data_IF_714159686156
#
_entry.id   IF_714159686156
#
_cell.length_a   1.000
_cell.length_b   1.000
_cell.length_c   1.000
_cell.angle_alpha   90.00
_cell.angle_beta   90.00
_cell.angle_gamma   90.00
#
_symmetry.space_group_name_H-M   'P 1'
#
loop_
_entity.id
_entity.type
_entity.pdbx_description
1 polymer ?
#
# COMPACT_ATOMS: atom_id res chain seq x y z
N UNK A 1 -7.50 -0.92 -3.38
CA UNK A 1 -8.91 -0.67 -4.59
C UNK A 1 -8.62 -1.26 -6.10
N UNK A 2 -9.53 -2.47 -6.47
CA UNK A 2 -8.89 -3.21 -7.73
C UNK A 2 -9.23 -2.03 -9.27
N UNK A 3 -8.47 -2.32 -10.09
CA UNK A 3 -8.52 -1.35 -11.36
C UNK A 3 -10.12 -1.56 -11.95
N UNK A 4 -10.41 -0.36 -12.83
CA UNK A 4 -11.29 -0.56 -13.23
C UNK A 4 -12.78 -1.17 -12.84
N UNK A 5 -12.82 -0.54 -11.60
CA UNK A 5 -14.10 -1.08 -10.45
C UNK A 5 -15.23 0.28 -10.86
N UNK A 6 -16.33 0.30 -11.21
CA UNK A 6 -17.70 0.91 -11.70
C UNK A 6 -17.94 1.94 -10.30
N UNK A 7 -17.74 1.23 -9.22
CA UNK A 7 -18.13 2.11 -7.90
C UNK A 7 -16.81 3.03 -7.62
N UNK A 8 -15.28 2.94 -7.70
CA UNK A 8 -14.12 3.47 -7.61
C UNK A 8 -15.04 5.04 -7.47
N UNK A 9 -15.36 5.77 -8.32
CA UNK A 9 -15.39 7.20 -8.77
C UNK A 9 -16.00 7.58 -7.65
N UNK A 10 -17.24 7.18 -7.34
CA UNK A 10 -18.37 7.37 -6.24
C UNK A 10 -17.92 6.90 -4.83
N UNK A 11 -17.46 5.85 -4.70
CA UNK A 11 -17.15 5.42 -3.27
C UNK A 11 -16.12 6.01 -2.86
N UNK A 12 -15.13 6.41 -3.44
CA UNK A 12 -13.82 7.16 -2.96
C UNK A 12 -14.08 8.63 -2.53
N UNK A 13 -14.93 9.27 -3.33
CA UNK A 13 -15.02 10.60 -3.05
C UNK A 13 -16.27 10.70 -1.80
N UNK A 14 -17.46 9.38 -1.89
CA UNK A 14 -18.16 9.55 -0.38
C UNK A 14 -16.65 9.33 0.33
N UNK A 15 -16.53 8.25 0.56
CA UNK A 15 -15.56 8.12 1.52
C UNK A 15 -14.53 9.13 2.44
N UNK A 16 -13.77 9.86 1.38
CA UNK A 16 -13.37 11.12 1.05
C UNK A 16 -14.11 12.34 1.92
N UNK A 17 -15.44 12.61 1.74
CA UNK A 17 -16.20 13.24 2.18
C UNK A 17 -16.03 13.08 3.38
N UNK A 18 -16.65 11.52 4.31
CA UNK A 18 -16.44 11.26 5.55
C UNK A 18 -16.02 10.74 6.14
N UNK A 19 -14.22 11.05 6.09
CA UNK A 19 -13.37 11.35 6.48
C UNK A 19 -12.83 12.87 7.10
N UNK A 20 -13.02 13.23 6.04
CA UNK A 20 -12.82 14.79 6.68
C UNK A 20 -14.08 15.16 7.37
N UNK A 21 -15.26 15.14 7.06
CA UNK A 21 -16.32 15.31 8.31
C UNK A 21 -15.96 14.93 9.68
N UNK A 22 -15.27 13.65 9.96
CA UNK A 22 -15.11 12.92 10.49
C UNK A 22 -13.18 13.36 11.49
N UNK A 23 -12.30 14.09 10.90
CA UNK A 23 -11.07 14.21 11.11
C UNK A 23 -10.58 12.92 10.71
N UNK A 24 -11.15 12.07 10.46
CA UNK A 24 -10.33 10.91 9.51
C UNK A 24 -9.14 10.96 8.03
N UNK A 25 -8.30 10.53 8.17
CA UNK A 25 -7.09 10.16 7.36
C UNK A 25 -7.45 8.71 6.26
N UNK A 26 -7.53 9.06 5.24
CA UNK A 26 -7.77 8.04 4.16
C UNK A 26 -6.01 8.05 3.13
N UNK A 27 -5.86 6.73 2.94
CA UNK A 27 -4.38 6.79 1.95
C UNK A 27 -4.90 6.03 0.77
N UNK A 28 -4.16 5.72 -0.57
CA UNK A 28 -4.27 4.79 -1.41
C UNK A 28 -3.49 3.70 -1.48
N UNK A 29 -4.30 2.64 -1.32
CA UNK A 29 -3.94 1.50 -1.49
C UNK A 29 -4.76 0.60 -2.44
N UNK A 30 -3.23 0.78 -3.57
CA UNK A 30 -4.27 0.15 -5.18
C UNK A 30 -3.68 -1.27 -5.44
N UNK A 31 -4.85 -1.85 -5.64
CA UNK A 31 -4.70 -3.19 -5.70
C UNK A 31 -4.25 -3.75 -6.99
N UNK A 32 -3.08 -3.58 -7.63
CA UNK A 32 -2.72 -4.52 -8.62
C UNK A 32 -2.66 -6.02 -8.98
N UNK A 33 -2.77 -6.25 -8.00
CA UNK A 33 -3.29 -8.45 -8.38
C UNK A 33 -5.05 -8.64 -8.34
N UNK A 34 -5.90 -7.93 -8.35
CA UNK A 34 -7.00 -8.47 -8.18
C UNK A 34 -7.67 -8.19 -9.34
N UNK A 35 -7.47 -7.02 -10.47
CA UNK A 35 -8.06 -7.43 -11.60
C UNK A 35 -7.02 -6.98 -12.81
N UNK A 36 -5.72 -7.20 -12.29
CA UNK A 36 -4.80 -6.69 -13.48
C UNK A 36 -4.39 -5.20 -12.47
N UNK A 37 -3.50 -4.70 -12.77
CA UNK A 37 -2.13 -3.86 -12.98
C UNK A 37 -2.70 -2.55 -12.89
N UNK A 38 -2.67 -1.55 -12.30
CA UNK A 38 -3.07 -0.35 -12.65
C UNK A 38 -2.33 0.34 -13.34
N UNK A 39 -2.85 1.38 -14.73
CA UNK A 39 -1.69 1.59 -15.57
C UNK A 39 -1.44 3.27 -14.63
N UNK A 40 0.36 3.63 -15.03
CA UNK A 40 0.74 4.94 -14.23
C UNK A 40 -0.67 6.15 -14.24
N UNK A 41 -0.85 5.97 -15.92
CA UNK A 41 -1.78 7.12 -15.76
C UNK A 41 -2.77 7.29 -14.58
N UNK A 42 -3.97 6.04 -14.85
CA UNK A 42 -4.65 6.14 -13.66
C UNK A 42 -4.48 6.40 -11.82
N UNK A 43 -3.14 5.60 -11.97
CA UNK A 43 -3.06 6.16 -11.13
C UNK A 43 -2.50 7.80 -10.29
N UNK A 44 -2.01 8.24 -11.37
CA UNK A 44 -1.44 9.69 -11.53
C UNK A 44 -2.51 10.51 -11.13
N UNK A 45 -3.52 9.99 -12.00
CA UNK A 45 -5.20 10.91 -12.10
C UNK A 45 -5.22 10.67 -11.01
N UNK A 46 -5.93 9.31 -10.46
CA UNK A 46 -6.09 9.21 -9.44
C UNK A 46 -5.63 9.63 -8.22
N UNK A 47 -4.16 10.22 -7.64
CA UNK A 47 -3.76 10.72 -6.69
C UNK A 47 -3.80 12.09 -7.23
N UNK A 48 -3.49 12.87 -8.55
CA UNK A 48 -4.22 14.48 -8.93
C UNK A 48 -5.26 14.97 -7.89
N UNK A 49 -6.43 14.01 -7.96
CA UNK A 49 -7.56 14.46 -7.75
C UNK A 49 -8.19 14.51 -6.29
N UNK A 50 -6.58 13.89 -5.44
CA UNK A 50 -7.14 13.51 -3.97
C UNK A 50 -6.29 13.82 -2.94
N UNK A 51 -4.73 13.81 -3.55
CA UNK A 51 -3.99 13.77 -2.32
C UNK A 51 -3.57 15.30 -1.79
N UNK A 52 -4.50 16.57 -2.11
CA UNK A 52 -4.69 17.07 -1.50
C UNK A 52 -6.08 17.79 -1.01
N UNK A 53 -6.52 16.72 -0.69
CA UNK A 53 -7.88 16.69 -0.10
C UNK A 53 -7.16 16.85 1.33
N UNK A 54 -8.19 17.60 2.47
CA UNK A 54 -7.90 17.63 4.02
C UNK A 54 -8.45 15.99 4.40
N UNK A 55 -8.65 15.63 4.19
CA UNK A 55 -8.93 14.26 4.46
C UNK A 55 -7.68 12.92 4.08
N UNK A 56 -6.49 13.22 2.86
CA UNK A 56 -5.48 12.89 2.79
C UNK A 56 -4.49 12.49 3.92
N UNK A 57 -4.17 11.20 3.93
CA UNK A 57 -2.97 11.25 5.34
C UNK A 57 -1.72 11.16 4.13
N UNK A 58 -1.08 12.26 5.12
CA UNK A 58 0.22 12.36 5.05
C UNK A 58 1.30 12.10 5.68
N UNK A 59 2.18 11.26 5.40
CA UNK A 59 3.45 10.73 5.82
C UNK A 59 4.92 12.23 5.72
N UNK A 60 4.91 12.94 7.08
CA UNK A 60 6.11 13.65 7.37
C UNK A 60 5.61 14.91 6.04
N UNK A 61 3.90 14.95 5.95
CA UNK A 61 4.25 16.34 4.58
C UNK A 61 4.02 15.86 3.51
N UNK A 62 4.16 14.48 2.72
CA UNK A 62 4.17 13.93 2.14
C UNK A 62 3.06 12.95 1.77
N UNK A 63 2.20 12.82 0.14
CA UNK A 63 1.15 11.71 0.23
C UNK A 63 1.61 10.52 0.36
N UNK A 64 1.40 9.93 1.40
CA UNK A 64 1.19 8.64 1.70
C UNK A 64 0.84 7.47 0.67
N UNK A 65 1.63 6.31 -0.23
CA UNK A 65 0.76 5.75 -0.97
C UNK A 65 1.21 4.37 -0.48
N UNK A 66 0.50 2.87 -1.31
CA UNK A 66 0.96 2.03 -1.33
C UNK A 66 0.01 0.82 -2.34
N UNK A 67 0.65 -0.05 -2.94
CA UNK A 67 0.29 -1.15 -3.21
C UNK A 67 -0.01 -2.29 -2.68
N UNK A 68 -1.06 -3.04 -3.25
CA UNK A 68 -1.12 -4.70 -3.16
C UNK A 68 -0.62 -5.11 -4.27
N UNK A 69 0.46 -6.01 -4.18
CA UNK A 69 1.35 -6.29 -5.40
C UNK A 69 1.43 -5.58 -6.38
N UNK A 70 2.17 -6.16 -7.77
CA UNK A 70 2.81 -5.22 -8.78
C UNK A 70 4.02 -4.73 -8.79
N UNK A 71 4.69 -5.43 -8.49
CA UNK A 71 6.44 -5.56 -8.35
C UNK A 71 6.72 -5.39 -10.03
N UNK A 72 5.93 -5.77 -11.01
CA UNK A 72 6.32 -5.84 -12.36
C UNK A 72 6.15 -4.58 -12.79
N UNK A 73 5.46 -3.78 -11.81
CA UNK A 73 5.34 -2.21 -12.51
C UNK A 73 6.43 -1.08 -11.67
N UNK A 74 7.24 -1.66 -10.98
CA UNK A 74 7.85 -0.80 -10.23
C UNK A 74 8.64 0.45 -11.18
N UNK A 75 8.96 0.12 -12.03
CA UNK A 75 9.11 1.41 -12.98
C UNK A 75 8.27 2.60 -13.18
N UNK A 76 7.29 1.99 -12.99
CA UNK A 76 6.24 3.09 -13.21
C UNK A 76 6.02 4.15 -12.52
N UNK A 77 6.56 3.76 -10.94
CA UNK A 77 6.82 3.97 -9.86
C UNK A 77 7.41 5.62 -9.75
N UNK A 78 8.87 5.12 -10.42
CA UNK A 78 9.52 6.72 -10.31
C UNK A 78 9.36 8.02 -10.98
N UNK A 79 8.08 7.75 -12.30
CA UNK A 79 7.62 9.17 -12.71
C UNK A 79 6.37 9.01 -12.30
N UNK A 80 5.74 8.57 -11.53
CA UNK A 80 4.51 8.65 -10.47
C UNK A 80 4.62 9.32 -9.51
N UNK A 81 5.98 9.19 -8.51
CA UNK A 81 6.62 9.97 -7.53
C UNK A 81 7.42 11.27 -7.87
N UNK A 82 7.81 11.20 -8.77
CA UNK A 82 8.53 12.69 -9.51
C UNK A 82 7.36 13.39 -9.70
N UNK A 83 6.11 12.95 -10.40
CA UNK A 83 5.33 13.89 -10.55
C UNK A 83 3.94 14.08 -9.21
N UNK A 84 4.14 13.44 -8.29
CA UNK A 84 3.07 13.47 -7.10
C UNK A 84 3.95 14.17 -5.82
N UNK A 85 4.94 13.68 -5.87
CA UNK A 85 5.55 13.53 -4.64
C UNK A 85 5.85 12.72 -3.16
N UNK A 86 4.60 11.98 -3.49
CA UNK A 86 4.66 10.93 -2.16
C UNK A 86 5.58 9.89 -1.90
N UNK A 87 4.94 9.68 -0.65
CA UNK A 87 6.29 8.65 0.47
C UNK A 87 5.51 7.23 -0.08
N UNK A 88 6.02 6.41 -0.73
CA UNK A 88 5.48 5.03 -1.07
C UNK A 88 5.96 3.97 -0.32
N UNK A 89 4.87 3.38 -0.18
CA UNK A 89 5.14 1.75 1.00
C UNK A 89 4.49 0.66 0.14
N UNK A 90 5.06 0.38 -0.99
CA UNK A 90 4.64 -0.97 -1.28
C UNK A 90 4.26 -2.71 -0.88
N UNK A 91 3.47 -2.97 -0.89
CA UNK A 91 3.29 -4.77 -0.69
C UNK A 91 3.76 -5.47 -1.77
N UNK A 92 5.11 -5.76 -1.58
CA UNK A 92 5.62 -6.52 -3.36
C UNK A 92 6.55 -7.70 -2.49
N UNK A 93 5.72 -8.63 -1.13
CA UNK A 93 5.44 -9.68 -0.58
C UNK A 93 5.96 -11.22 -1.70
N UNK A 94 5.38 -10.79 -2.60
CA UNK A 94 5.52 -12.54 -3.85
C UNK A 94 6.83 -12.23 -4.27
N UNK A 95 7.38 -11.26 -4.42
CA UNK A 95 8.97 -11.39 -4.85
C UNK A 95 9.95 -11.09 -3.80
N UNK A 96 9.29 -11.12 -2.16
CA UNK A 96 10.59 -11.20 -1.05
C UNK A 96 10.93 -10.00 -0.84
N UNK A 97 11.19 -9.26 0.74
CA UNK A 97 12.03 -8.09 1.15
C UNK A 97 13.15 -7.42 0.12
N UNK A 98 14.23 -8.61 0.08
CA UNK A 98 15.20 -8.65 -0.79
C UNK A 98 15.18 -7.69 -2.44
N UNK A 99 14.44 -8.48 -3.01
CA UNK A 99 14.38 -8.45 -4.66
C UNK A 99 13.53 -6.78 -4.48
N UNK A 100 12.61 -7.01 -3.56
CA UNK A 100 11.40 -5.69 -3.38
C UNK A 100 12.01 -4.42 -3.29
N UNK A 101 13.11 -4.45 -2.84
CA UNK A 101 14.15 -3.27 -2.38
C UNK A 101 14.95 -2.94 -3.15
N UNK A 102 15.32 -3.57 -4.14
CA UNK A 102 16.22 -3.52 -5.46
C UNK A 102 15.28 -3.29 -6.61
N UNK A 103 14.22 -3.34 -6.62
CA UNK A 103 13.05 -2.88 -7.84
C UNK A 103 13.37 -1.65 -8.42
N UNK A 104 13.53 -1.34 -9.42
CA UNK A 104 13.19 0.07 -9.82
C UNK A 104 14.31 0.81 -9.41
N UNK A 105 15.65 0.96 -9.33
CA UNK A 105 16.63 1.45 -8.77
C UNK A 105 16.87 1.46 -7.02
N UNK A 106 15.67 0.79 -6.19
CA UNK A 106 15.15 1.01 -4.60
C UNK A 106 14.45 2.26 -4.87
N UNK A 107 12.94 2.24 -6.00
CA UNK A 107 12.47 3.48 -5.72
C UNK A 107 11.33 3.66 -4.24
N UNK A 108 10.79 2.46 -3.94
CA UNK A 108 9.99 1.99 -2.23
C UNK A 108 10.69 3.03 -1.52
N UNK A 109 10.25 3.63 -0.49
CA UNK A 109 10.45 4.21 0.47
C UNK A 109 10.60 3.75 1.99
N UNK A 110 9.69 2.34 1.39
CA UNK A 110 9.64 1.24 2.69
C UNK A 110 9.12 -0.06 1.84
N UNK A 111 8.78 -0.67 2.58
CA UNK A 111 7.96 -1.66 2.21
C UNK A 111 6.83 -2.14 3.36
N UNK A 112 5.75 -2.67 3.37
CA UNK A 112 4.51 -3.59 3.60
C UNK A 112 4.42 -4.73 3.31
N UNK A 113 4.41 -5.87 4.73
CA UNK A 113 4.22 -7.03 4.66
C UNK A 113 2.82 -7.23 4.82
N UNK A 114 2.24 -7.76 3.74
CA UNK A 114 0.87 -9.09 3.98
C UNK A 114 0.50 -9.61 4.50
N UNK A 115 1.56 -10.37 5.28
CA UNK A 115 1.94 -11.67 5.85
C UNK A 115 1.10 -11.24 7.47
N UNK A 116 -0.04 -10.79 8.04
CA UNK A 116 -1.11 -10.94 8.58
C UNK A 116 -1.15 -12.07 9.61
N UNK A 117 -1.23 -13.02 8.76
CA UNK A 117 -2.04 -14.58 9.23
C UNK A 117 -0.86 -15.79 9.30
N UNK A 118 -1.08 -17.20 9.37
CA UNK A 118 -0.52 -18.03 9.46
C UNK A 118 -0.49 -19.11 8.15
N UNK A 119 0.51 -19.31 7.43
CA UNK A 119 0.37 -20.41 6.18
C UNK A 119 -0.14 -21.81 6.95
N UNK A 120 -1.72 -21.48 6.70
CA UNK A 120 -2.31 -23.04 6.87
C UNK A 120 -2.49 -23.20 8.18
N UNK A 121 -1.97 -24.62 8.92
CA UNK A 121 -1.51 -24.56 10.61
C UNK A 121 -0.54 -24.22 10.78
N UNK A 122 0.54 -23.56 10.40
CA UNK A 122 1.87 -23.44 10.97
C UNK A 122 1.48 -22.16 11.50
N UNK A 123 1.85 -21.97 13.01
CA UNK A 123 1.82 -20.47 13.88
C UNK A 123 2.51 -19.79 12.93
N UNK A 124 2.42 -18.45 13.45
CA UNK A 124 3.00 -17.38 13.23
C UNK A 124 4.21 -17.04 13.82
N UNK A 125 5.46 -16.73 12.90
CA UNK A 125 6.92 -16.76 13.48
C UNK A 125 7.27 -14.53 12.98
N UNK A 126 8.13 -15.35 13.70
CA UNK A 126 9.11 -13.35 13.40
C UNK A 126 9.93 -13.28 11.79
N UNK A 127 10.04 -14.50 11.49
CA UNK A 127 10.97 -14.89 10.31
C UNK A 127 10.91 -13.56 9.03
N UNK A 128 9.57 -13.54 8.98
CA UNK A 128 9.04 -12.59 7.64
C UNK A 128 9.53 -11.63 8.47
N UNK A 129 8.86 -10.70 8.90
CA UNK A 129 9.48 -9.21 9.85
C UNK A 129 10.71 -9.46 9.92
N UNK A 130 11.87 -10.09 10.81
CA UNK A 130 13.29 -10.13 10.29
C UNK A 130 13.60 -9.86 9.20
N UNK A 131 13.48 -10.70 7.93
CA UNK A 131 14.06 -10.36 7.11
C UNK A 131 13.50 -9.08 6.16
N UNK A 132 12.66 -8.30 6.47
CA UNK A 132 12.08 -6.96 6.05
C UNK A 132 13.28 -6.23 6.60
N UNK A 133 13.19 -5.91 8.25
CA UNK A 133 14.34 -5.09 8.65
C UNK A 133 15.75 -4.80 8.51
N UNK A 134 16.17 -6.21 7.96
CA UNK A 134 17.06 -6.59 7.56
C UNK A 134 17.57 -5.73 6.37
N UNK A 135 16.29 -6.17 5.13
CA UNK A 135 16.69 -5.50 4.17
C UNK A 135 16.51 -4.33 4.10
N UNK A 136 15.15 -3.66 4.77
CA UNK A 136 14.79 -2.10 4.64
C UNK A 136 16.06 -1.25 4.82
N UNK A 137 17.06 -2.04 5.35
CA UNK A 137 18.72 -1.30 6.14
C UNK A 137 17.94 -0.13 6.49
N UNK A 138 16.87 0.37 7.36
CA UNK A 138 16.74 1.39 7.95
C UNK A 138 15.55 2.26 7.75
N UNK A 139 15.08 2.21 6.04
CA UNK A 139 14.11 2.31 5.64
C UNK A 139 12.76 2.21 6.46
N UNK A 140 11.36 2.95 6.37
CA UNK A 140 10.17 2.44 7.33
C UNK A 140 9.69 1.06 6.56
N UNK A 141 9.24 -0.06 7.92
CA UNK A 141 8.82 -0.89 7.92
C UNK A 141 7.04 -0.88 8.29
N UNK A 142 6.06 -1.28 7.26
CA UNK A 142 4.53 -1.42 7.64
C UNK A 142 4.42 -2.61 7.80
N UNK A 143 3.74 -2.81 9.06
CA UNK A 143 3.75 -4.32 9.50
C UNK A 143 2.22 -4.45 9.21
N UNK A 144 1.74 -5.49 8.51
CA UNK A 144 -0.33 -6.08 9.35
C UNK A 144 -0.38 -6.78 10.68
N UNK A 145 -0.83 -6.70 11.19
CA UNK A 145 -1.22 -6.69 12.59
C UNK A 145 -2.77 -7.13 12.69
N UNK A 146 -2.85 -8.76 12.71
CA UNK A 146 -4.35 -8.78 13.38
C UNK A 146 -4.59 -9.65 14.74
N UNK A 147 -5.71 -9.09 15.18
CA UNK A 147 -6.38 -10.18 16.05
C UNK A 147 -7.72 -10.75 15.58
N UNK A 148 -7.22 -12.22 15.94
CA UNK A 148 -8.66 -12.96 15.50
C UNK A 148 -9.41 -13.38 16.72
N UNK A 149 -10.52 -12.87 16.88
CA UNK A 149 -11.70 -13.59 18.15
C UNK A 149 -12.40 -14.03 17.60
N UNK A 150 -12.25 -15.76 17.41
CA UNK A 150 -13.23 -17.16 17.13
C UNK A 150 -14.04 -17.39 18.51
N UNK A 151 -15.38 -16.31 18.02
CA UNK A 151 -16.54 -17.03 18.75
C UNK A 151 -16.97 -18.59 18.53
N UNK A 152 -16.49 -19.24 19.60
CA UNK A 152 -17.17 -20.77 19.58
C UNK A 152 -18.31 -20.74 19.91
N UNK A 153 -19.21 -20.08 19.29
CA UNK A 153 -20.86 -21.04 20.06
C UNK A 153 -20.54 -22.38 21.12
N UNK A 154 -21.23 -22.12 21.75
CA UNK A 154 -21.30 -23.79 22.19
C UNK A 154 -22.77 -24.61 21.63
#
# INVERSE_FOLDING_TARGET
MAYDEYMNSVAVAQAFDAAERKGFKLFFLFDYAGKGPWSKESVTGMLGNYIYRSGYYLHQGQPFVSTFEGPDKAEDWIDIKIVTGCFFVPDWSSVGAKEAMSRAGGVADGLFSWVAWPWGAQNMDTYVDASYLQYLNGKPYMIACLSLVLHQSP
#
